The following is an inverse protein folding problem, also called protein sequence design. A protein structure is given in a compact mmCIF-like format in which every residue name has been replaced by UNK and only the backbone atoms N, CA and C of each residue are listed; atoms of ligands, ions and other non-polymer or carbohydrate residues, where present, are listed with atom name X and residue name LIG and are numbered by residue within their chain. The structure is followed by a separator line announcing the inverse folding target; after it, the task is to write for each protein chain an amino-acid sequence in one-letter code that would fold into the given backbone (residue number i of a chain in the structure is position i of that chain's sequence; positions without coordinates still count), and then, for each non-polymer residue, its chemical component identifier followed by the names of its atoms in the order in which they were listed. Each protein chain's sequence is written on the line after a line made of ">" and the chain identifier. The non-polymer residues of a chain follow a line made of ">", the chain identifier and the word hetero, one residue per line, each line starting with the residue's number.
data_IF_593001116905
#
_entry.id   IF_593001116905
#
_cell.length_a   1.000
_cell.length_b   1.000
_cell.length_c   1.000
_cell.angle_alpha   90.00
_cell.angle_beta   90.00
_cell.angle_gamma   90.00
#
_symmetry.space_group_name_H-M   'P 1'
#
loop_
_entity.id
_entity.type
_entity.pdbx_description
1 polymer ?
#
# COMPACT_ATOMS: atom_id res chain seq x y z
N UNK A 1 -19.28 -20.34 -8.73
CA UNK A 1 -18.29 -20.38 -9.30
C UNK A 1 -17.95 -18.82 -8.83
N UNK A 2 -17.04 -17.87 -8.08
CA UNK A 2 -17.11 -16.90 -7.65
C UNK A 2 -15.97 -16.18 -8.78
N UNK A 3 -16.48 -15.78 -10.10
CA UNK A 3 -15.73 -15.16 -10.88
C UNK A 3 -14.88 -14.00 -10.36
N UNK A 4 -13.92 -12.95 -11.23
CA UNK A 4 -13.66 -11.58 -11.03
C UNK A 4 -14.08 -10.35 -10.93
N UNK A 5 -15.40 -10.29 -12.27
CA UNK A 5 -16.54 -9.95 -12.27
C UNK A 5 -17.15 -9.70 -10.97
N UNK A 6 -17.32 -10.59 -10.71
CA UNK A 6 -18.49 -11.01 -9.31
C UNK A 6 -17.97 -10.27 -7.93
N UNK A 7 -16.60 -10.68 -8.08
CA UNK A 7 -15.66 -10.49 -6.87
C UNK A 7 -15.62 -8.54 -6.56
N UNK A 8 -15.62 -8.28 -8.29
CA UNK A 8 -15.62 -6.33 -8.57
C UNK A 8 -17.14 -6.31 -7.92
N UNK A 9 -18.08 -6.62 -8.17
CA UNK A 9 -19.24 -6.43 -8.45
C UNK A 9 -19.91 -6.10 -6.65
N UNK A 10 -19.24 -6.58 -6.10
CA UNK A 10 -20.00 -6.81 -4.24
C UNK A 10 -18.53 -6.24 -3.22
N UNK A 11 -17.16 -6.07 -4.13
CA UNK A 11 -16.51 -5.66 -3.46
C UNK A 11 -16.52 -3.81 -3.25
N UNK A 12 -16.93 -3.60 -2.12
CA UNK A 12 -17.13 -2.45 -1.34
C UNK A 12 -15.99 -1.45 -1.69
N UNK A 13 -16.01 -0.31 -1.62
CA UNK A 13 -15.05 0.89 -1.10
C UNK A 13 -14.49 0.78 -0.04
N UNK A 14 -15.11 0.35 1.16
CA UNK A 14 -15.03 0.46 2.67
C UNK A 14 -13.84 -0.74 2.38
N UNK A 15 -14.25 -1.79 1.90
CA UNK A 15 -13.72 -3.17 2.00
C UNK A 15 -12.40 -3.26 1.49
N UNK A 16 -12.63 -2.48 0.20
CA UNK A 16 -11.09 -2.61 -0.52
C UNK A 16 -10.38 -1.30 0.28
N UNK A 17 -10.21 -0.05 1.14
CA UNK A 17 -9.73 0.86 2.24
C UNK A 17 -9.25 -0.23 3.48
N UNK A 18 -10.19 -0.99 3.71
CA UNK A 18 -9.72 -1.78 4.64
C UNK A 18 -8.68 -2.85 4.52
N UNK A 19 -8.96 -3.40 3.38
CA UNK A 19 -7.76 -4.60 2.55
C UNK A 19 -6.37 -3.84 2.30
N UNK A 20 -6.30 -2.53 1.92
CA UNK A 20 -5.24 -1.66 1.70
C UNK A 20 -4.28 -1.11 2.61
N UNK A 21 -5.47 -1.23 3.93
CA UNK A 21 -4.85 -0.65 5.33
C UNK A 21 -4.21 -2.01 5.72
N UNK A 22 -4.29 -3.19 5.30
CA UNK A 22 -3.75 -4.26 6.08
C UNK A 22 -2.90 -5.02 5.11
N UNK A 23 -2.78 -4.63 3.59
CA UNK A 23 -1.82 -5.68 2.63
C UNK A 23 -1.39 -4.49 1.90
N UNK A 24 -1.67 -3.32 1.41
CA UNK A 24 -1.40 -2.35 1.01
C UNK A 24 0.22 -1.65 1.05
N UNK A 25 0.87 -0.99 0.27
CA UNK A 25 2.04 -0.57 0.33
C UNK A 25 2.44 0.97 -0.46
N UNK A 26 2.72 2.00 -0.17
CA UNK A 26 2.82 3.66 -0.74
C UNK A 26 4.36 3.58 -0.11
N UNK A 27 4.99 3.59 -1.59
CA UNK A 27 6.30 3.93 -1.23
C UNK A 27 7.14 4.53 -2.65
N UNK A 28 8.60 4.48 -2.70
CA UNK A 28 8.84 5.45 -3.62
C UNK A 28 9.99 4.53 -4.43
N UNK A 29 9.93 4.36 -5.65
CA UNK A 29 10.97 3.27 -6.42
C UNK A 29 12.16 4.17 -7.41
N UNK A 30 13.17 3.57 -7.45
CA UNK A 30 14.25 3.76 -8.22
C UNK A 30 14.04 3.27 -9.58
N UNK A 31 13.65 4.53 -10.15
CA UNK A 31 13.60 3.84 -11.90
C UNK A 31 14.84 3.83 -12.31
N UNK A 32 15.76 4.56 -11.96
CA UNK A 32 17.18 4.67 -13.01
C UNK A 32 17.86 5.70 -11.62
N UNK A 33 19.07 6.03 -12.07
CA UNK A 33 20.09 6.59 -11.00
C UNK A 33 19.92 8.20 -10.81
N UNK A 34 19.48 8.58 -9.87
CA UNK A 34 19.08 9.91 -9.87
C UNK A 34 17.54 10.24 -9.91
N UNK A 35 16.78 9.20 -10.04
CA UNK A 35 15.26 8.65 -10.40
C UNK A 35 14.02 8.08 -9.60
N UNK A 36 13.84 8.80 -8.42
CA UNK A 36 12.79 8.23 -7.58
C UNK A 36 11.12 8.62 -8.20
N UNK A 37 10.40 7.87 -8.34
CA UNK A 37 8.96 7.74 -8.58
C UNK A 37 7.45 6.91 -7.61
N UNK A 38 6.84 7.52 -7.26
CA UNK A 38 5.59 7.12 -6.28
C UNK A 38 5.57 6.23 -6.97
N UNK A 39 4.75 4.99 -5.89
CA UNK A 39 4.78 3.52 -6.49
C UNK A 39 3.46 3.15 -5.76
N UNK A 40 2.49 2.24 -5.75
CA UNK A 40 2.07 1.31 -5.16
C UNK A 40 2.17 -0.09 -5.27
N UNK A 41 1.70 -0.71 -3.93
CA UNK A 41 1.50 -2.25 -4.52
C UNK A 41 0.23 -2.90 -3.51
N UNK A 42 -0.17 -4.10 -3.74
CA UNK A 42 -0.93 -4.72 -2.60
C UNK A 42 -0.39 -6.22 -3.13
N UNK A 43 -0.20 -7.17 -2.61
CA UNK A 43 0.18 -8.45 -2.42
C UNK A 43 -0.52 -9.22 -1.82
N UNK A 44 -0.86 -10.58 -2.50
CA UNK A 44 -1.84 -11.49 -1.92
C UNK A 44 -1.07 -12.83 -2.33
N UNK A 45 -1.01 -14.07 -1.37
CA UNK A 45 0.13 -15.30 -1.58
C UNK A 45 -1.40 -16.16 -2.27
N UNK A 46 -2.58 -16.45 -1.55
CA UNK A 46 -3.44 -17.12 -2.18
C UNK A 46 -4.61 -16.93 -2.82
N UNK A 47 -5.16 -15.81 -3.26
CA UNK A 47 -6.56 -15.31 -4.33
C UNK A 47 -6.54 -14.42 -4.79
N UNK A 48 -5.85 -14.95 -6.15
CA UNK A 48 -5.56 -14.57 -7.58
C UNK A 48 -7.07 -13.73 -7.85
N UNK A 49 -8.53 -13.85 -7.20
CA UNK A 49 -9.58 -13.53 -7.64
C UNK A 49 -9.79 -11.84 -6.80
N UNK A 50 -9.24 -12.17 -5.79
CA UNK A 50 -9.43 -10.66 -5.35
C UNK A 50 -8.16 -9.48 -5.95
N UNK A 51 -7.36 -9.98 -6.22
CA UNK A 51 -5.34 -9.45 -6.51
C UNK A 51 -6.81 -9.12 -8.00
N UNK A 52 -7.11 -9.60 -9.07
CA UNK A 52 -8.09 -9.74 -10.41
C UNK A 52 -9.13 -8.28 -10.08
N UNK A 53 -9.73 -8.30 -8.83
CA UNK A 53 -10.90 -7.28 -8.81
C UNK A 53 -10.32 -6.08 -8.32
N UNK A 54 -9.48 -6.00 -7.46
CA UNK A 54 -8.48 -4.86 -6.82
C UNK A 54 -7.86 -4.13 -8.30
N UNK A 55 -7.09 -4.78 -9.35
CA UNK A 55 -6.48 -4.62 -10.44
C UNK A 55 -7.45 -4.04 -11.19
N UNK A 56 -8.84 -4.30 -11.48
CA UNK A 56 -9.84 -3.96 -12.36
C UNK A 56 -10.03 -2.64 -11.69
N UNK A 57 -10.87 -2.58 -10.43
CA UNK A 57 -11.07 -1.21 -9.61
C UNK A 57 -10.15 0.18 -9.92
N UNK A 58 -8.74 -0.14 -9.57
CA UNK A 58 -7.66 0.51 -9.43
C UNK A 58 -6.82 0.96 -11.34
N UNK A 59 -7.62 0.32 -11.94
CA UNK A 59 -6.90 0.39 -13.49
C UNK A 59 -5.94 -0.27 -13.60
N UNK A 60 -5.59 -1.34 -13.22
CA UNK A 60 -3.77 -1.66 -13.01
C UNK A 60 -3.92 -2.93 -13.78
N UNK A 61 -2.96 -3.73 -13.87
CA UNK A 61 -2.34 -5.29 -14.08
C UNK A 61 -2.31 -5.95 -12.65
N UNK A 62 -2.21 -7.54 -12.91
CA UNK A 62 -2.46 -8.21 -11.96
C UNK A 62 -0.68 -8.48 -12.32
N UNK A 63 0.22 -8.51 -11.62
CA UNK A 63 1.46 -9.23 -11.67
C UNK A 63 1.39 -10.86 -10.81
N UNK A 64 1.89 -11.85 -11.80
CA UNK A 64 1.97 -13.29 -10.86
C UNK A 64 3.41 -13.14 -10.39
N UNK A 65 3.75 -13.67 -9.47
CA UNK A 65 4.91 -13.97 -8.70
C UNK A 65 5.29 -15.28 -8.61
N UNK A 66 6.29 -15.70 -8.45
CA UNK A 66 6.77 -17.50 -8.14
C UNK A 66 6.17 -17.62 -6.71
N UNK A 67 5.89 -17.20 -5.69
CA UNK A 67 5.29 -17.16 -4.60
C UNK A 67 3.72 -16.45 -4.07
N UNK A 68 3.63 -15.25 -4.89
CA UNK A 68 2.57 -14.58 -4.80
C UNK A 68 1.92 -13.92 -6.09
N UNK A 69 0.75 -12.97 -5.48
CA UNK A 69 -0.19 -12.20 -6.68
C UNK A 69 0.22 -10.91 -6.57
N UNK A 70 0.50 -10.03 -6.98
CA UNK A 70 0.44 -8.76 -6.97
C UNK A 70 -0.37 -8.14 -7.84
N UNK A 71 -0.80 -6.58 -7.74
CA UNK A 71 -1.17 -5.37 -8.36
C UNK A 71 0.06 -4.44 -7.63
N UNK A 72 0.54 -3.63 -8.88
CA UNK A 72 1.59 -2.71 -8.61
C UNK A 72 1.73 -1.65 -9.78
N UNK A 73 1.53 -0.92 -9.45
CA UNK A 73 2.07 0.52 -10.73
C UNK A 73 2.53 1.50 -10.08
N UNK A 74 3.93 2.04 -10.84
CA UNK A 74 4.35 3.38 -10.86
C UNK A 74 4.01 4.33 -11.82
N UNK A 75 3.38 4.20 -12.94
CA UNK A 75 2.80 5.45 -13.60
C UNK A 75 1.82 6.67 -12.79
N UNK A 76 2.40 7.25 -13.05
CA UNK A 76 2.09 8.65 -12.89
C UNK A 76 0.24 8.87 -13.08
N UNK A 77 -0.29 8.65 -14.22
CA UNK A 77 -2.00 8.39 -14.34
C UNK A 77 -2.44 7.53 -12.91
N UNK A 78 -2.01 6.63 -13.27
CA UNK A 78 -2.48 5.13 -12.35
C UNK A 78 -2.17 5.73 -10.80
N UNK A 79 -1.00 6.36 -10.41
CA UNK A 79 -0.82 6.93 -8.88
C UNK A 79 -1.81 8.03 -8.91
N UNK A 80 -2.26 9.08 -9.70
CA UNK A 80 -3.07 10.10 -9.56
C UNK A 80 -4.80 9.50 -9.43
N UNK A 81 -4.64 8.09 -10.05
CA UNK A 81 -6.08 7.79 -9.82
C UNK A 81 -5.95 7.08 -8.70
N UNK A 82 -5.35 6.63 -8.03
CA UNK A 82 -4.72 5.72 -6.60
C UNK A 82 -5.60 7.05 -5.57
N UNK A 83 -4.71 8.08 -5.59
CA UNK A 83 -4.71 9.24 -4.89
C UNK A 83 -6.09 9.95 -4.70
N UNK A 84 -6.59 9.70 -6.08
CA UNK A 84 -8.24 10.40 -5.81
C UNK A 84 -8.94 9.30 -5.02
N UNK A 85 -8.85 7.80 -5.52
CA UNK A 85 -9.81 6.94 -4.93
C UNK A 85 -9.47 6.45 -3.38
N UNK A 86 -8.19 7.05 -2.81
CA UNK A 86 -8.69 7.13 -1.52
C UNK A 86 -8.43 8.20 -0.80
N UNK A 87 -9.06 9.62 -1.32
CA UNK A 87 -8.90 10.61 -1.00
C UNK A 87 -9.82 10.48 0.43
N UNK A 88 -9.25 10.75 1.53
CA UNK A 88 -10.18 10.85 2.91
C UNK A 88 -10.38 9.37 3.32
N UNK A 89 -10.30 8.57 2.65
CA UNK A 89 -10.87 7.47 3.52
C UNK A 89 -9.29 6.26 4.09
N UNK A 90 -8.16 7.08 4.40
CA UNK A 90 -7.50 6.09 5.15
C UNK A 90 -7.00 6.62 6.54
N UNK A 91 -7.11 6.22 7.26
CA UNK A 91 -8.09 6.47 8.84
C UNK A 91 -7.49 6.00 9.66
N UNK A 92 -6.74 4.61 9.30
CA UNK A 92 -6.26 3.84 10.31
C UNK A 92 -4.53 3.68 10.61
N UNK A 93 -3.87 1.98 9.99
CA UNK A 93 -2.48 1.80 10.31
C UNK A 93 -1.40 2.79 9.26
N UNK A 94 -1.92 3.13 7.78
CA UNK A 94 -1.21 3.79 6.86
C UNK A 94 -1.59 5.28 6.55
N UNK A 95 -2.30 5.37 7.63
CA UNK A 95 -2.96 6.70 7.55
C UNK A 95 -1.59 8.03 7.08
N UNK A 96 -0.47 7.73 7.96
CA UNK A 96 0.36 8.95 7.78
C UNK A 96 1.82 8.41 6.89
N UNK A 97 1.49 7.36 6.73
CA UNK A 97 2.53 6.91 5.55
C UNK A 97 1.72 7.33 3.81
N UNK A 98 0.45 7.41 3.90
CA UNK A 98 -0.33 7.67 2.80
C UNK A 98 -0.26 9.16 2.37
N UNK A 99 -1.17 10.11 3.98
CA UNK A 99 -0.49 11.42 3.81
C UNK A 99 0.74 11.79 3.45
N UNK A 100 1.99 11.09 3.83
CA UNK A 100 3.19 11.86 3.29
C UNK A 100 3.26 11.60 1.72
N UNK A 101 3.10 10.05 1.26
CA UNK A 101 3.30 9.77 0.16
C UNK A 101 2.37 10.63 -1.20
N UNK A 102 0.64 10.75 -0.61
CA UNK A 102 0.20 11.58 -1.24
C UNK A 102 0.21 13.30 -1.54
N UNK A 103 0.82 13.96 -0.13
CA UNK A 103 0.91 15.50 -0.24
C UNK A 103 2.47 15.42 -0.79
N UNK A 104 3.56 14.56 -1.08
CA UNK A 104 4.95 14.23 -1.71
C UNK A 104 4.92 14.66 -3.61
N UNK A 105 3.61 14.04 -3.72
CA UNK A 105 3.46 13.84 -5.11
C UNK A 105 2.69 15.21 -5.53
N UNK A 106 2.25 15.86 -4.79
CA UNK A 106 1.21 16.73 -5.00
C UNK A 106 2.00 18.10 -5.55
N UNK A 107 3.51 17.86 -4.73
CA UNK A 107 4.09 19.20 -4.25
C UNK A 107 5.36 18.69 -5.21
N UNK A 108 5.59 17.85 -5.89
CA UNK A 108 6.91 17.61 -6.51
C UNK A 108 7.64 18.95 -7.21
N UNK A 109 8.91 19.28 -6.78
CA UNK A 109 9.56 19.60 -7.16
C UNK A 109 9.69 20.06 -8.84
N UNK A 110 10.12 20.76 -9.69
CA UNK A 110 10.30 20.95 -10.65
C UNK A 110 11.67 20.21 -11.12
N UNK A 111 12.91 21.20 -10.65
CA UNK A 111 13.89 20.55 -11.39
C UNK A 111 14.50 19.25 -10.54
N UNK A 112 14.99 18.60 -11.47
CA UNK A 112 15.78 17.04 -11.58
C UNK A 112 16.34 16.92 -9.75
N UNK A 113 17.13 17.68 -9.94
CA UNK A 113 18.03 17.42 -8.96
C UNK A 113 17.02 17.55 -7.24
N UNK A 114 16.73 18.68 -7.21
CA UNK A 114 15.92 19.15 -6.10
C UNK A 114 14.59 18.33 -6.15
N UNK A 115 14.34 18.02 -7.05
CA UNK A 115 12.89 16.92 -7.10
C UNK A 115 13.49 15.55 -6.45
N UNK A 116 14.97 14.94 -6.91
CA UNK A 116 16.05 13.74 -6.06
C UNK A 116 15.73 13.68 -4.47
N UNK A 117 16.56 14.75 -4.25
CA UNK A 117 16.75 15.40 -2.99
C UNK A 117 15.70 15.21 -2.27
N UNK A 118 14.62 15.76 -2.03
CA UNK A 118 13.46 16.15 -1.75
C UNK A 118 12.55 14.15 -1.79
N UNK A 119 12.76 13.76 -2.53
CA UNK A 119 11.83 12.65 -2.78
C UNK A 119 13.05 11.34 -1.90
N UNK A 120 13.98 11.48 -1.71
CA UNK A 120 14.87 10.97 -1.20
C UNK A 120 14.39 11.07 0.47
N UNK A 121 14.45 11.97 0.62
CA UNK A 121 14.27 12.64 1.63
C UNK A 121 12.87 11.86 2.52
N UNK A 122 11.87 11.68 1.52
CA UNK A 122 10.51 11.73 1.83
C UNK A 122 10.93 9.90 1.69
N UNK A 123 11.50 9.39 1.34
CA UNK A 123 11.71 7.81 1.00
C UNK A 123 12.21 7.07 2.33
N UNK A 124 13.38 7.87 3.13
CA UNK A 124 13.54 7.38 4.15
C UNK A 124 12.83 7.80 5.68
N UNK A 125 11.77 8.61 5.31
CA UNK A 125 10.50 8.74 6.29
C UNK A 125 9.78 7.48 5.75
N UNK A 126 8.99 7.23 5.05
CA UNK A 126 8.50 6.19 4.64
C UNK A 126 9.30 4.88 4.96
N UNK A 127 10.27 4.92 5.01
CA UNK A 127 10.86 3.24 5.09
C UNK A 127 10.99 3.07 6.80
N UNK A 128 11.34 4.79 7.97
CA UNK A 128 11.37 4.98 9.09
C UNK A 128 10.25 4.87 9.97
N UNK A 129 9.17 4.96 9.02
CA UNK A 129 7.72 4.59 9.36
C UNK A 129 7.44 2.96 9.53
N UNK A 130 7.48 2.34 8.75
CA UNK A 130 7.64 0.53 8.20
C UNK A 130 8.25 -0.01 9.56
N UNK A 131 9.22 0.69 9.58
CA UNK A 131 10.35 -0.49 10.80
C UNK A 131 9.26 0.07 11.94
N UNK A 132 9.15 1.19 12.17
CA UNK A 132 8.30 1.64 13.92
C UNK A 132 7.36 0.53 13.67
N UNK A 133 6.64 -0.03 12.85
CA UNK A 133 5.26 -0.36 12.83
C UNK A 133 5.87 -1.42 12.77
N UNK A 134 6.93 -2.66 12.16
CA UNK A 134 7.23 -3.96 12.29
C UNK A 134 7.94 -4.34 14.07
N UNK A 135 8.43 -3.03 14.60
CA UNK A 135 9.03 -3.36 15.76
C UNK A 135 7.57 -3.76 16.81
N UNK A 136 6.57 -2.62 16.67
CA UNK A 136 5.46 -2.48 17.58
C UNK A 136 4.50 -4.11 17.33
N UNK A 137 4.11 -4.07 16.41
CA UNK A 137 3.42 -5.66 15.75
C UNK A 137 4.16 -6.89 16.31
N UNK A 138 5.42 -6.89 15.74
CA UNK A 138 6.61 -7.95 16.78
C UNK A 138 6.51 -7.97 18.93
N UNK A 139 6.36 -6.85 19.27
CA UNK A 139 6.06 -6.59 20.85
C UNK A 139 4.83 -7.03 21.13
N UNK A 140 3.89 -6.89 20.15
CA UNK A 140 1.97 -7.54 20.64
C UNK A 140 2.30 -8.64 20.57
N UNK A 141 2.75 -9.09 19.31
CA UNK A 141 2.41 -10.73 19.28
C UNK A 141 3.91 -11.66 20.10
N UNK A 142 4.37 -11.11 21.42
CA UNK A 142 5.58 -11.27 22.50
C UNK A 142 4.20 -11.70 23.51
N UNK A 143 3.77 -10.76 24.10
CA UNK A 143 2.40 -10.20 24.68
C UNK A 143 1.86 -11.51 25.21
N UNK A 144 2.18 -12.65 26.05
CA UNK A 144 1.55 -13.86 26.37
C UNK A 144 0.66 -13.44 26.61
N UNK A 145 -0.93 -13.88 26.00
CA UNK A 145 -2.28 -13.42 27.07
C UNK A 145 -2.04 -14.38 28.43
N UNK A 146 -1.94 -14.46 29.74
CA UNK A 146 -2.42 -14.84 30.92
C UNK A 146 -2.93 -15.79 30.72
N UNK A 147 -2.54 -17.29 31.07
CA UNK A 147 -3.59 -18.34 30.61
C UNK A 147 -4.62 -18.38 32.16
N UNK A 148 -5.47 -18.12 31.11
CA UNK A 148 -6.61 -18.09 32.26
C UNK A 148 -7.04 -19.36 33.14
N UNK A 149 -6.40 -18.89 34.24
CA UNK A 149 -6.82 -20.16 35.60
C UNK A 149 -8.03 -20.55 35.30
N UNK A 150 -7.56 -22.58 35.42
CA UNK A 150 -9.05 -22.71 36.10
C UNK A 150 -9.27 -22.66 37.15
N UNK A 151 -10.29 -21.85 37.54
CA UNK A 151 -11.18 -22.04 38.40
C UNK A 151 -12.15 -23.67 38.72
N UNK A 152 -11.59 -24.45 39.98
CA UNK A 152 -11.71 -25.35 40.49
C UNK A 152 -13.32 -25.30 41.36
#
# INVERSE_FOLDING_TARGET
>A
VIDVKHATDVMSKYWLVGFVEAEGSFFLTAKSPGRLVHSFAVTQKLDIIVISAIALILHTKVLIKPTYFAVESSKAATIKFIIEYFNNTMKGMKSVEYRIWTRSFAKLPRPTDVRFIYLSDIRSKLRSLRSKRHHANFKLSHIKTPSAGRVY
#
